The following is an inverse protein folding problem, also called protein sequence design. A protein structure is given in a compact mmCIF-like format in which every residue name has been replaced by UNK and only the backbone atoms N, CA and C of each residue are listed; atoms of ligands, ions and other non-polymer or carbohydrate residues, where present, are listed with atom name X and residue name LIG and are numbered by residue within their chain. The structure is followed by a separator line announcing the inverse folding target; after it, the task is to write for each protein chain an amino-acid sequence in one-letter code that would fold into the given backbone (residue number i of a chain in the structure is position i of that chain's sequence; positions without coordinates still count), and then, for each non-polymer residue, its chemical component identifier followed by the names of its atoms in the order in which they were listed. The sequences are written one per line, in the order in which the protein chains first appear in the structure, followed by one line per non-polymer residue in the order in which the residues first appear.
data_IF_404781135599
#
_entry.id   IF_404781135599
#
_cell.length_a   1.000
_cell.length_b   1.000
_cell.length_c   1.000
_cell.angle_alpha   90.00
_cell.angle_beta   90.00
_cell.angle_gamma   90.00
#
_symmetry.space_group_name_H-M   'P 1'
#
loop_
_entity.id
_entity.type
_entity.pdbx_description
1 polymer ?
#
# COMPACT_ATOMS: atom_id res chain seq x y z
N UNK A 1 -4.69 -1.23 -3.25
CA UNK A 1 -4.32 -2.93 -3.37
C UNK A 1 -3.63 -3.41 -2.45
N UNK A 2 -3.56 -4.79 -2.30
CA UNK A 2 -1.79 -5.06 -1.03
C UNK A 2 -1.36 -6.46 -1.70
N UNK A 3 -0.04 -6.61 -1.24
CA UNK A 3 0.94 -7.59 -1.51
C UNK A 3 1.76 -7.82 -0.25
N UNK A 4 1.64 -8.57 -0.06
CA UNK A 4 3.25 -8.76 1.21
C UNK A 4 3.60 -10.90 0.66
N UNK A 5 5.06 -10.42 0.77
CA UNK A 5 5.59 -11.62 -0.26
C UNK A 5 7.12 -11.78 0.81
N UNK A 6 8.10 -12.84 0.58
CA UNK A 6 8.59 -13.54 0.95
C UNK A 6 9.64 -13.92 -0.15
N UNK A 7 10.77 -13.44 -0.38
CA UNK A 7 11.63 -13.70 -1.25
C UNK A 7 13.25 -14.55 -0.57
N UNK A 8 13.44 -15.83 -0.94
CA UNK A 8 14.71 -16.26 -0.12
C UNK A 8 15.69 -16.73 -1.96
N UNK A 9 16.95 -16.72 -1.75
CA UNK A 9 17.81 -17.55 -2.68
C UNK A 9 18.87 -18.19 -1.72
N UNK A 10 19.12 -19.27 -2.50
CA UNK A 10 19.56 -20.30 -1.78
C UNK A 10 21.42 -19.70 -2.25
N UNK A 11 22.44 -20.58 -1.55
CA UNK A 11 23.99 -20.02 -2.27
C UNK A 11 24.41 -20.67 -3.45
N UNK A 12 24.85 -19.97 -4.21
CA UNK A 12 25.30 -20.34 -5.52
C UNK A 12 26.56 -19.76 -5.78
N UNK A 13 27.61 -20.50 -6.22
CA UNK A 13 28.93 -19.89 -6.60
C UNK A 13 29.84 -19.13 -5.93
N UNK A 14 29.75 -19.46 -4.49
CA UNK A 14 30.17 -19.08 -3.37
C UNK A 14 29.70 -17.63 -3.22
N UNK A 15 28.53 -17.13 -3.70
CA UNK A 15 27.66 -15.96 -3.25
C UNK A 15 26.82 -16.41 -2.08
N UNK A 16 26.42 -16.09 -1.11
CA UNK A 16 26.08 -16.24 0.04
C UNK A 16 24.51 -16.17 -0.17
N UNK A 17 23.43 -16.67 0.02
CA UNK A 17 22.15 -16.93 -0.04
C UNK A 17 21.44 -15.67 0.45
N UNK A 18 20.27 -14.92 0.08
CA UNK A 18 19.92 -13.97 0.11
C UNK A 18 18.63 -13.61 0.41
N UNK A 19 17.85 -13.20 1.45
CA UNK A 19 16.47 -12.87 1.45
C UNK A 19 15.85 -12.06 2.04
N UNK A 20 14.65 -11.47 2.00
CA UNK A 20 13.65 -10.10 1.74
C UNK A 20 12.66 -10.21 1.87
N UNK A 21 11.72 -9.58 2.55
CA UNK A 21 10.23 -9.18 1.80
C UNK A 21 10.15 -7.70 1.74
N UNK A 22 8.51 -7.91 0.99
CA UNK A 22 7.95 -6.85 -0.05
C UNK A 22 6.69 -6.78 0.41
N UNK A 23 6.32 -5.42 0.05
CA UNK A 23 4.65 -5.40 0.32
C UNK A 23 4.19 -4.35 0.52
N UNK A 24 3.00 -4.18 1.30
CA UNK A 24 2.83 -2.59 1.01
C UNK A 24 1.06 -3.05 0.70
N UNK A 25 0.67 -1.87 1.37
CA UNK A 25 -1.17 -1.51 0.80
C UNK A 25 -1.51 -0.40 0.57
N UNK A 26 -2.67 0.04 -0.50
CA UNK A 26 -2.70 1.28 -1.35
C UNK A 26 -3.88 1.51 -1.40
N UNK A 27 -4.48 2.59 -1.43
CA UNK A 27 -5.80 2.78 -1.73
C UNK A 27 -5.76 3.87 -3.10
N UNK A 28 -6.78 3.55 -4.14
CA UNK A 28 -7.31 4.27 -5.11
C UNK A 28 -8.68 5.17 -5.01
N UNK A 29 -9.01 5.68 -4.40
CA UNK A 29 -10.29 6.08 -4.39
C UNK A 29 -11.15 7.36 -5.63
N UNK A 30 -11.73 7.36 -6.27
CA UNK A 30 -12.22 7.62 -7.43
C UNK A 30 -12.47 9.43 -7.60
N UNK A 31 -13.62 9.69 -5.82
CA UNK A 31 -13.75 10.60 -5.32
C UNK A 31 -12.82 10.23 -3.82
N UNK A 32 -12.03 11.87 -3.54
CA UNK A 32 -11.23 11.94 -1.69
C UNK A 32 -12.40 12.38 -0.89
N UNK A 33 -12.63 11.94 0.04
CA UNK A 33 -13.11 11.81 1.71
C UNK A 33 -12.18 11.99 2.23
N UNK A 34 -12.24 13.35 2.76
CA UNK A 34 -10.81 13.17 4.00
C UNK A 34 -10.63 12.33 5.07
N UNK A 35 -11.99 11.84 6.03
CA UNK A 35 -11.68 11.24 6.84
C UNK A 35 -11.87 9.36 6.66
N UNK A 36 -12.34 9.77 5.22
CA UNK A 36 -11.29 7.93 5.10
C UNK A 36 -9.97 7.66 4.78
N UNK A 37 -9.65 9.09 4.48
CA UNK A 37 -7.97 8.84 4.04
C UNK A 37 -7.15 9.04 5.70
N UNK A 38 -7.65 9.86 6.46
CA UNK A 38 -7.52 9.80 7.73
C UNK A 38 -7.67 8.43 8.26
N UNK A 39 -8.76 7.63 7.77
CA UNK A 39 -8.53 6.09 8.66
C UNK A 39 -7.61 5.40 7.94
N UNK A 40 -7.95 5.29 7.00
CA UNK A 40 -6.94 4.19 5.98
C UNK A 40 -5.03 4.75 6.57
N UNK A 41 -4.74 5.80 6.69
CA UNK A 41 -3.60 5.90 7.13
C UNK A 41 -3.84 5.89 7.76
N UNK A 42 -4.19 6.27 9.04
CA UNK A 42 -4.42 6.32 10.58
C UNK A 42 -3.72 4.86 10.97
N UNK A 43 -4.88 3.89 10.19
CA UNK A 43 -4.33 2.08 10.30
C UNK A 43 -3.13 1.52 10.20
N UNK A 44 -2.59 1.95 9.06
CA UNK A 44 -1.39 1.58 8.56
C UNK A 44 -0.12 2.52 9.62
N UNK A 45 -0.48 3.81 9.84
CA UNK A 45 0.32 4.76 10.58
C UNK A 45 0.67 3.71 11.77
N UNK A 46 -0.52 3.46 12.88
CA UNK A 46 -0.72 2.76 13.97
C UNK A 46 0.09 1.36 13.90
N UNK A 47 0.13 0.42 12.60
CA UNK A 47 0.60 -0.65 12.67
C UNK A 47 2.30 -0.27 12.66
N UNK A 48 2.58 0.39 11.42
CA UNK A 48 4.37 0.60 11.56
C UNK A 48 4.91 1.10 13.13
N UNK A 49 3.98 2.46 13.49
CA UNK A 49 4.31 2.37 15.12
C UNK A 49 4.51 1.45 15.80
N UNK A 50 3.65 0.54 16.34
CA UNK A 50 4.19 -0.92 16.83
C UNK A 50 5.36 -1.91 16.36
N UNK A 51 5.96 -1.01 15.07
CA UNK A 51 7.15 -2.05 15.02
C UNK A 51 8.73 -1.48 14.52
N UNK A 52 8.19 0.22 14.42
CA UNK A 52 9.07 0.94 14.25
C UNK A 52 8.19 2.50 14.48
N UNK A 53 8.42 3.13 15.28
CA UNK A 53 7.80 4.09 15.62
C UNK A 53 8.15 5.95 14.65
N UNK A 54 9.99 5.46 15.15
CA UNK A 54 10.64 6.59 14.83
C UNK A 54 11.10 6.76 12.80
N UNK A 55 10.71 5.43 12.13
CA UNK A 55 10.89 5.35 10.83
C UNK A 55 9.85 5.00 9.52
N UNK A 56 9.05 3.91 10.22
CA UNK A 56 8.83 2.96 9.41
C UNK A 56 7.62 3.51 8.60
N UNK A 57 6.67 4.37 9.55
CA UNK A 57 5.51 5.01 8.29
C UNK A 57 5.72 5.82 7.69
N UNK A 58 6.57 6.95 8.32
CA UNK A 58 7.39 8.11 6.97
C UNK A 58 8.23 7.46 5.65
N UNK A 59 8.65 6.49 6.11
CA UNK A 59 9.64 5.59 4.88
C UNK A 59 8.95 4.94 3.73
N UNK A 60 8.25 4.41 4.35
CA UNK A 60 6.90 3.28 3.46
C UNK A 60 6.07 4.55 3.13
N UNK A 61 5.29 4.99 3.33
CA UNK A 61 4.35 6.31 2.93
C UNK A 61 5.66 6.91 1.86
N UNK A 62 6.45 7.45 1.78
CA UNK A 62 7.30 8.35 0.83
C UNK A 62 7.17 7.65 -0.09
N UNK A 63 7.57 5.95 -0.20
CA UNK A 63 7.85 5.41 -0.90
C UNK A 63 6.61 4.75 -1.91
N UNK A 64 5.49 4.55 -0.80
CA UNK A 64 4.59 4.18 -1.76
C UNK A 64 4.04 5.82 -2.49
N UNK A 65 4.11 6.86 -2.23
CA UNK A 65 3.95 7.90 -3.17
C UNK A 65 4.66 7.70 -4.25
N UNK A 66 5.69 7.77 -4.18
CA UNK A 66 7.00 7.63 -5.38
C UNK A 66 6.47 6.49 -6.44
N UNK A 67 6.58 5.46 -5.86
CA UNK A 67 6.01 4.00 -6.46
C UNK A 67 5.05 3.83 -7.08
N UNK A 68 4.06 4.90 -6.66
CA UNK A 68 2.48 4.69 -7.47
C UNK A 68 2.58 6.05 -9.13
N UNK A 69 3.54 6.44 -8.54
CA UNK A 69 3.63 7.69 -10.05
C UNK A 69 3.08 7.14 -10.99
N UNK A 70 2.17 7.88 -11.79
CA UNK A 70 2.54 7.60 -13.44
C UNK A 70 3.10 8.87 -13.89
N UNK A 71 4.49 8.22 -14.34
CA UNK A 71 5.38 9.14 -15.00
C UNK A 71 4.99 9.96 -15.98
N UNK A 72 4.26 9.97 -16.85
CA UNK A 72 4.04 10.42 -18.06
C UNK A 72 2.72 11.53 -17.96
N UNK A 73 2.23 11.30 -16.64
CA UNK A 73 0.88 11.93 -16.58
C UNK A 73 1.14 13.09 -15.06
N UNK A 74 2.60 13.26 -14.55
CA UNK A 74 3.28 13.38 -13.24
C UNK A 74 1.85 13.26 -12.19
N UNK A 75 1.00 12.21 -12.20
CA UNK A 75 -0.10 12.32 -11.34
C UNK A 75 -0.09 10.83 -10.50
N UNK A 76 -0.25 10.42 -9.27
CA UNK A 76 -0.26 9.39 -8.67
C UNK A 76 -1.33 8.52 -9.10
N UNK A 77 -0.99 7.18 -9.22
CA UNK A 77 -2.26 6.20 -9.21
C UNK A 77 -3.15 6.38 -8.30
N UNK A 78 -2.41 6.20 -7.13
CA UNK A 78 -3.09 5.84 -5.95
C UNK A 78 -3.42 6.76 -4.81
N UNK A 79 -3.58 7.03 -3.53
CA UNK A 79 -3.43 8.22 -2.45
C UNK A 79 -2.44 7.51 -1.54
N UNK A 80 -1.52 6.89 -1.73
CA UNK A 80 -0.51 6.26 -1.38
C UNK A 80 -0.78 5.20 -0.50
N UNK A 81 -0.24 5.21 0.84
CA UNK A 81 -0.27 3.92 1.97
C UNK A 81 0.81 3.76 2.20
N UNK A 82 1.23 2.22 2.26
CA UNK A 82 2.62 2.09 2.48
C UNK A 82 2.73 0.96 1.82
N UNK A 83 4.31 1.18 1.64
CA UNK A 83 5.37 -0.23 0.55
C UNK A 83 6.53 -0.10 0.53
N UNK A 84 7.01 -0.99 0.66
CA UNK A 84 7.87 -1.41 0.77
C UNK A 84 8.49 -2.74 0.17
N UNK A 85 9.83 -2.78 -0.26
CA UNK A 85 10.68 -4.09 -0.95
C UNK A 85 12.14 -4.31 -0.24
N UNK A 86 12.45 -4.85 -0.64
CA UNK A 86 14.53 -5.15 -0.05
C UNK A 86 14.42 -5.52 1.22
N UNK A 87 13.48 -5.72 2.36
CA UNK A 87 13.40 -5.41 3.65
C UNK A 87 13.98 -6.48 4.16
N UNK A 88 15.48 -6.46 4.60
CA UNK A 88 15.97 -7.08 5.61
C UNK A 88 16.89 -6.87 6.22
N UNK A 89 16.48 -5.58 6.60
CA UNK A 89 17.84 -4.93 7.74
C UNK A 89 17.78 -5.22 8.99
N UNK A 90 17.05 -6.42 9.15
CA UNK A 90 16.99 -6.74 11.14
C UNK A 90 16.38 -8.07 10.94
N UNK A 91 16.52 -8.22 12.11
CA UNK A 91 15.91 -9.63 12.70
C UNK A 91 14.84 -9.99 11.51
N UNK A 92 15.19 -10.70 10.77
CA UNK A 92 13.96 -11.39 9.85
C UNK A 92 11.73 -12.22 10.22
N UNK A 93 12.78 -12.18 11.62
CA UNK A 93 11.18 -12.52 12.14
C UNK A 93 10.43 -11.19 13.06
N UNK A 94 11.32 -10.36 13.09
CA UNK A 94 10.20 -8.95 13.34
C UNK A 94 10.21 -8.18 12.42
N UNK A 95 10.44 -8.61 11.28
CA UNK A 95 10.38 -7.74 10.02
C UNK A 95 8.76 -8.85 8.78
N UNK A 96 8.54 -10.00 9.67
CA UNK A 96 7.31 -11.07 9.44
C UNK A 96 6.87 -10.55 10.04
N UNK A 97 6.87 -10.73 11.45
CA UNK A 97 5.55 -9.81 12.52
C UNK A 97 5.31 -8.37 11.86
N UNK A 98 5.79 -7.52 11.46
CA UNK A 98 5.64 -6.64 11.05
C UNK A 98 4.55 -6.76 9.57
N UNK A 99 5.29 -7.40 8.97
CA UNK A 99 4.31 -8.16 7.93
C UNK A 99 3.07 -8.70 7.81
N UNK A 100 3.22 -9.04 9.16
CA UNK A 100 1.86 -10.01 9.16
C UNK A 100 0.69 -9.15 9.73
N UNK A 101 1.36 -8.32 10.85
CA UNK A 101 -0.02 -7.51 11.30
C UNK A 101 -0.13 -6.26 10.42
N UNK A 102 0.82 -5.73 9.47
CA UNK A 102 -0.02 -4.78 8.49
C UNK A 102 -0.77 -5.99 7.20
N UNK A 103 -0.49 -7.27 6.98
CA UNK A 103 -1.87 -7.98 5.93
C UNK A 103 -3.19 -7.76 6.73
N UNK A 104 -2.91 -8.31 8.11
CA UNK A 104 -4.24 -8.61 8.90
C UNK A 104 -4.71 -7.50 9.12
N UNK A 105 -4.25 -6.07 9.04
CA UNK A 105 -5.17 -4.97 8.97
C UNK A 105 -5.65 -4.13 7.93
N UNK A 106 -5.31 -5.14 6.96
CA UNK A 106 -6.13 -4.94 5.22
C UNK A 106 -7.34 -4.63 5.29
N UNK A 107 -8.48 -5.73 6.20
CA UNK A 107 -9.62 -5.33 6.36
C UNK A 107 -10.22 -4.43 7.07
N UNK A 108 -9.39 -3.91 8.22
CA UNK A 108 -9.93 -2.77 9.32
C UNK A 108 -9.57 -1.37 8.43
N UNK A 109 -8.52 -1.11 7.89
CA UNK A 109 -7.88 0.07 7.10
C UNK A 109 -9.33 0.15 5.92
N UNK A 110 -9.74 -1.00 5.26
CA UNK A 110 -11.09 -1.11 4.11
C UNK A 110 -12.12 -1.08 3.80
N UNK A 111 -12.61 -1.99 4.82
CA UNK A 111 -13.62 -2.02 4.77
C UNK A 111 -14.87 -1.34 5.42
N UNK A 112 -14.00 -0.49 6.83
CA UNK A 112 -15.27 0.63 6.91
C UNK A 112 -15.80 1.52 6.19
N UNK A 113 -14.58 1.87 5.14
CA UNK A 113 -14.32 2.47 3.72
C UNK A 113 -16.00 2.35 3.06
N UNK A 114 -15.95 1.06 2.78
CA UNK A 114 -16.42 0.43 1.94
C UNK A 114 -17.85 -0.05 2.24
N UNK A 115 -18.14 0.10 3.88
CA UNK A 115 -19.55 0.12 4.44
C UNK A 115 -20.28 1.25 4.68
N UNK A 116 -19.01 1.87 3.94
CA UNK A 116 -19.70 3.37 4.40
C UNK A 116 -20.05 3.90 3.09
N UNK A 117 -19.78 3.44 2.32
CA UNK A 117 -19.96 4.33 0.74
C UNK A 117 -20.90 3.47 -0.03
N UNK A 118 -20.63 1.83 0.14
CA UNK A 118 -21.74 1.00 -0.87
C UNK A 118 -22.35 1.37 -1.54
N UNK A 119 -23.57 1.89 -0.55
CA UNK A 119 -24.51 2.41 -1.39
C UNK A 119 -24.97 3.66 -1.41
N UNK A 120 -24.16 4.58 -1.61
CA UNK A 120 -24.15 5.84 -1.73
C UNK A 120 -24.82 6.37 -3.43
N UNK A 121 -26.02 7.26 -3.80
CA UNK A 121 -26.19 7.31 -5.18
C UNK A 121 -25.10 7.74 -5.53
N UNK A 122 -25.47 7.76 -7.29
CA UNK A 122 -23.81 7.69 -7.89
C UNK A 122 -24.84 8.40 -9.28
N UNK A 123 -24.22 9.54 -9.66
CA UNK A 123 -24.43 10.18 -11.57
C UNK A 123 -24.11 9.28 -12.71
N UNK A 124 -24.45 9.27 -13.80
CA UNK A 124 -23.63 8.83 -15.18
C UNK A 124 -22.14 9.43 -15.17
N UNK A 125 -22.46 10.37 -14.58
CA UNK A 125 -21.09 11.20 -15.01
C UNK A 125 -19.92 11.41 -13.69
N UNK A 126 -20.57 10.81 -12.82
CA UNK A 126 -19.59 10.24 -11.71
C UNK A 126 -18.93 8.84 -12.00
N UNK A 127 -19.93 7.89 -12.81
CA UNK A 127 -19.50 6.50 -13.41
C UNK A 127 -18.38 6.79 -14.43
N UNK A 128 -18.67 7.84 -14.94
CA UNK A 128 -17.81 8.17 -16.00
C UNK A 128 -16.72 8.40 -15.57
N UNK A 129 -16.34 9.48 -14.92
CA UNK A 129 -15.06 9.72 -14.08
C UNK A 129 -14.48 8.27 -13.03
N UNK A 130 -14.95 7.29 -12.31
CA UNK A 130 -14.97 6.41 -12.42
C UNK A 130 -13.97 5.53 -13.71
N UNK A 131 -14.78 5.21 -14.61
CA UNK A 131 -13.94 4.63 -15.45
C UNK A 131 -12.61 5.53 -16.01
N UNK A 132 -12.68 6.69 -16.25
CA UNK A 132 -11.19 7.38 -16.36
C UNK A 132 -10.59 7.16 -15.55
N UNK A 133 -10.64 7.01 -14.20
CA UNK A 133 -9.96 6.60 -13.04
C UNK A 133 -9.13 5.08 -13.41
N UNK A 134 -10.12 4.23 -13.33
CA UNK A 134 -10.01 2.69 -13.78
C UNK A 134 -9.00 3.06 -15.23
N UNK A 135 -8.85 3.59 -16.18
CA UNK A 135 -8.03 3.72 -17.22
C UNK A 135 -6.65 4.34 -16.34
N UNK A 136 -6.46 5.23 -15.96
CA UNK A 136 -4.99 5.71 -14.63
C UNK A 136 -4.31 4.40 -13.86
N UNK A 137 -5.65 3.44 -13.56
CA UNK A 137 -4.86 2.27 -12.67
C UNK A 137 -4.53 1.54 -13.79
N UNK A 138 -5.10 0.83 -14.95
CA UNK A 138 -4.42 0.21 -16.10
C UNK A 138 -3.48 0.74 -16.47
N UNK A 139 -3.02 2.06 -17.20
CA UNK A 139 -2.09 2.71 -17.85
C UNK A 139 -0.56 2.59 -16.39
N UNK A 140 -0.93 2.65 -15.22
CA UNK A 140 0.25 2.02 -14.55
C UNK A 140 0.70 0.87 -14.46
N UNK A 141 -0.09 -0.55 -14.47
CA UNK A 141 -0.34 -1.68 -14.32
C UNK A 141 0.49 -1.84 -15.74
N UNK A 142 0.59 -1.61 -17.05
CA UNK A 142 0.61 -2.41 -18.45
C UNK A 142 2.15 -1.18 -18.53
#
# INVERSE_FOLDING_TARGET
HFNYRYFETEEWNAIPGQWWLGGGTDITPSYVVPEDMKHFHGTYKAVCDRHDPAYYYEKFRTWCDEYFLIKHRAEPRALGGIFFDDLNDRNPEDILKFSTDAVNNVVEAYCPIIKKHMNDPYTPEEKEWQQIRRGRYVEFNL
#
